data_IF_580221432543
#
_entry.id   IF_580221432543
#
_cell.length_a   1.000
_cell.length_b   1.000
_cell.length_c   1.000
_cell.angle_alpha   90.00
_cell.angle_beta   90.00
_cell.angle_gamma   90.00
#
_symmetry.space_group_name_H-M   'P 1'
#
loop_
_entity.id
_entity.type
_entity.pdbx_description
1 polymer ?
#
# COMPACT_ATOMS: atom_id res chain seq x y z
N UNK A 1 8.34 -9.01 -18.96
CA UNK A 1 8.17 -7.53 -17.87
C UNK A 1 8.03 -6.02 -17.91
N UNK A 2 7.24 -5.67 -17.11
CA UNK A 2 7.22 -4.04 -17.61
C UNK A 2 7.31 -3.35 -16.42
N UNK A 3 7.54 -2.11 -15.98
CA UNK A 3 7.98 -1.53 -14.43
C UNK A 3 6.98 -0.02 -14.94
N UNK A 4 5.97 -0.13 -13.95
CA UNK A 4 5.62 1.48 -14.39
C UNK A 4 5.90 2.33 -13.21
N UNK A 5 6.52 3.25 -13.29
CA UNK A 5 6.96 4.49 -12.13
C UNK A 5 5.78 4.97 -11.87
N UNK A 6 5.24 5.19 -10.64
CA UNK A 6 4.15 5.95 -10.43
C UNK A 6 4.72 6.36 -8.75
N UNK A 7 4.17 7.75 -8.91
CA UNK A 7 4.23 8.49 -7.30
C UNK A 7 3.71 7.58 -6.22
N UNK A 8 4.24 7.79 -5.23
CA UNK A 8 4.01 7.10 -4.17
C UNK A 8 2.24 7.49 -3.77
N UNK A 9 2.11 8.17 -3.55
CA UNK A 9 0.70 8.39 -3.39
C UNK A 9 -0.39 7.94 -4.28
N UNK A 10 -0.28 8.26 -5.85
CA UNK A 10 -0.87 7.40 -6.32
C UNK A 10 -1.09 5.58 -6.50
N UNK A 11 0.25 5.27 -6.49
CA UNK A 11 0.85 4.07 -6.08
C UNK A 11 -0.41 3.19 -4.72
N UNK A 12 -0.24 4.03 -3.54
CA UNK A 12 -1.40 3.77 -2.27
C UNK A 12 -2.50 3.76 -2.53
N UNK A 13 -2.87 4.72 -3.03
CA UNK A 13 -4.50 4.80 -3.75
C UNK A 13 -5.18 2.99 -4.22
N UNK A 14 -4.07 3.02 -5.80
CA UNK A 14 -4.81 1.98 -5.85
C UNK A 14 -4.58 0.96 -5.09
N UNK A 15 -3.46 0.62 -4.67
CA UNK A 15 -3.38 -0.68 -3.50
C UNK A 15 -4.33 -0.72 -2.34
N UNK A 16 -4.99 0.49 -1.68
CA UNK A 16 -6.36 0.60 -0.45
C UNK A 16 -7.39 -0.03 -1.27
N UNK A 17 -7.66 0.20 -2.39
CA UNK A 17 -8.89 -0.62 -2.65
C UNK A 17 -8.47 -1.76 -3.36
N UNK A 18 -7.43 -1.90 -3.85
CA UNK A 18 -7.13 -3.50 -4.46
C UNK A 18 -6.82 -4.47 -4.01
N UNK A 19 -6.32 -4.03 -2.41
CA UNK A 19 -6.54 -4.87 -1.02
C UNK A 19 -7.81 -5.08 -0.62
N UNK A 20 -8.75 -4.03 -0.16
CA UNK A 20 -10.51 -4.37 0.32
C UNK A 20 -11.21 -4.21 -0.40
N UNK A 21 -11.30 -3.34 -1.68
CA UNK A 21 -12.57 -2.82 -2.36
C UNK A 21 -12.89 -1.24 -1.81
N UNK A 22 -13.00 -0.65 -2.61
CA UNK A 22 -13.97 0.51 -2.78
C UNK A 22 -14.87 0.64 -1.80
N UNK A 23 -15.57 -0.23 -1.81
CA UNK A 23 -16.89 0.03 -0.71
C UNK A 23 -16.83 -0.55 0.91
N UNK A 24 -15.10 -0.34 0.89
CA UNK A 24 -15.50 -0.46 2.54
C UNK A 24 -14.96 0.58 3.47
N UNK A 25 -15.46 0.57 4.64
CA UNK A 25 -15.53 1.83 5.28
C UNK A 25 -14.37 3.09 5.26
N UNK A 26 -14.45 4.21 5.01
CA UNK A 26 -13.38 5.43 4.53
C UNK A 26 -11.91 5.18 5.63
N UNK A 27 -12.17 4.99 6.97
CA UNK A 27 -11.63 4.77 8.14
C UNK A 27 -10.41 3.52 7.75
N UNK A 28 -11.61 1.89 7.64
CA UNK A 28 -10.70 0.99 7.28
C UNK A 28 -9.51 0.82 5.98
N UNK A 29 -9.92 1.60 4.64
CA UNK A 29 -8.96 2.14 3.74
C UNK A 29 -8.16 3.16 4.14
N UNK A 30 -8.39 3.96 4.90
CA UNK A 30 -6.90 4.94 5.42
C UNK A 30 -5.88 4.33 6.04
N UNK A 31 -6.58 3.16 7.34
CA UNK A 31 -5.63 2.69 8.02
C UNK A 31 -4.80 0.91 7.09
N UNK A 32 -5.43 1.00 6.03
CA UNK A 32 -4.77 0.09 4.75
C UNK A 32 -3.58 1.10 3.99
N UNK A 33 -4.49 2.36 4.02
CA UNK A 33 -3.39 3.26 2.70
C UNK A 33 -2.06 3.16 4.41
N UNK A 34 -2.24 3.47 5.64
CA UNK A 34 -0.77 3.96 6.38
C UNK A 34 -0.16 2.55 6.68
N UNK A 35 -0.76 0.96 6.65
CA UNK A 35 0.12 0.21 6.65
C UNK A 35 0.52 -0.11 5.47
N UNK A 36 0.22 0.24 4.49
CA UNK A 36 0.77 -0.12 2.72
C UNK A 36 2.09 0.86 2.82
N UNK A 37 1.71 1.84 3.02
CA UNK A 37 2.45 3.09 3.03
C UNK A 37 3.70 2.84 4.16
N UNK A 38 3.65 2.54 5.12
CA UNK A 38 4.62 1.92 6.23
C UNK A 38 5.30 1.11 5.88
N UNK A 39 4.79 -0.13 5.23
CA UNK A 39 5.45 -1.57 4.61
C UNK A 39 6.41 -0.86 3.27
N UNK A 40 6.33 -0.51 2.50
CA UNK A 40 7.43 -0.13 1.29
C UNK A 40 8.28 1.39 1.64
N UNK A 41 8.32 1.94 2.44
CA UNK A 41 8.86 2.70 3.38
C UNK A 41 10.05 2.04 4.25
N UNK A 42 9.43 1.25 4.79
CA UNK A 42 10.23 0.58 5.57
C UNK A 42 11.64 -0.43 5.17
N UNK A 43 10.55 -0.87 3.49
CA UNK A 43 11.66 -1.66 2.49
C UNK A 43 12.20 -2.75 3.12
N UNK A 44 11.74 -3.00 4.14
CA UNK A 44 13.00 -4.45 5.10
C UNK A 44 13.71 -5.31 4.27
N UNK A 45 12.77 -5.89 3.43
CA UNK A 45 13.65 -7.40 2.57
C UNK A 45 13.95 -7.14 1.42
N UNK A 46 13.71 -6.21 0.68
CA UNK A 46 14.03 -5.45 -0.84
C UNK A 46 14.08 -6.97 -1.49
N UNK A 47 12.68 -7.69 -1.49
CA UNK A 47 12.21 -8.73 -2.57
C UNK A 47 12.74 -8.55 -3.55
N UNK A 48 13.01 -7.53 -4.29
CA UNK A 48 12.93 -8.11 -6.10
C UNK A 48 14.18 -6.93 -6.29
N UNK A 49 15.17 -6.68 -5.02
CA UNK A 49 16.71 -5.78 -5.51
C UNK A 49 17.28 -6.32 -6.98
N UNK A 50 17.29 -7.53 -7.35
CA UNK A 50 17.67 -8.10 -8.25
C UNK A 50 17.02 -7.87 -10.07
N UNK A 51 15.58 -7.23 -9.44
CA UNK A 51 14.38 -7.16 -10.73
C UNK A 51 14.45 -5.03 -11.10
N UNK A 52 15.15 -4.51 -10.07
CA UNK A 52 14.97 -3.00 -9.96
C UNK A 52 13.60 -2.57 -9.74
N UNK A 53 13.12 -2.97 -8.98
CA UNK A 53 11.77 -2.43 -8.39
C UNK A 53 11.40 -2.50 -7.00
N UNK A 54 10.68 -1.78 -6.47
CA UNK A 54 10.17 -1.46 -5.53
C UNK A 54 9.18 -2.81 -4.53
N UNK A 55 8.36 -2.87 -5.27
CA UNK A 55 7.12 -4.12 -5.27
C UNK A 55 6.31 -4.49 -6.49
N UNK A 56 6.26 -5.71 -6.07
CA UNK A 56 5.53 -6.41 -7.28
C UNK A 56 3.62 -6.51 -7.20
N UNK A 57 2.97 -6.57 -8.26
CA UNK A 57 1.79 -6.30 -7.91
C UNK A 57 0.51 -7.02 -7.51
N UNK A 58 0.83 -8.13 -7.16
CA UNK A 58 0.01 -9.55 -6.66
C UNK A 58 0.69 -9.47 -5.18
N UNK A 59 0.29 -11.46 -4.56
CA UNK A 59 0.38 -11.47 -2.95
C UNK A 59 1.40 -11.52 -2.44
N UNK A 60 2.94 -11.28 -3.55
CA UNK A 60 4.11 -11.18 -2.64
C UNK A 60 4.13 -9.97 -2.16
N UNK A 61 3.84 -9.06 -2.69
CA UNK A 61 3.89 -7.45 -2.02
C UNK A 61 2.91 -7.28 -1.55
N UNK A 62 2.15 -6.02 -2.29
CA UNK A 62 0.99 -5.40 -2.60
C UNK A 62 -0.14 -6.00 -3.47
N UNK A 63 -1.48 -6.34 -3.27
CA UNK A 63 -2.19 -6.23 -4.59
C UNK A 63 -2.39 -4.31 -5.35
N UNK A 64 -1.38 -4.60 -6.49
CA UNK A 64 -1.63 -3.10 -7.87
C UNK A 64 -2.27 -3.34 -8.85
N UNK A 65 -3.69 -2.84 -9.05
CA UNK A 65 -4.39 -3.64 -10.23
C UNK A 65 -4.50 -1.85 -11.36
N UNK A 66 -3.37 -1.21 -10.99
CA UNK A 66 -2.72 -0.20 -12.08
C UNK A 66 -3.63 0.90 -11.71
N UNK A 67 -3.60 2.06 -12.19
CA UNK A 67 -3.97 3.48 -12.58
C UNK A 67 -5.41 3.69 -12.61
N UNK A 68 -6.68 2.30 -13.25
CA UNK A 68 -7.75 2.51 -13.21
C UNK A 68 -8.28 2.64 -11.98
N UNK A 69 -7.89 1.97 -10.73
CA UNK A 69 -8.40 2.38 -9.31
C UNK A 69 -8.19 3.40 -8.95
N UNK A 70 -7.53 4.44 -9.97
CA UNK A 70 -7.42 5.74 -9.48
C UNK A 70 -9.19 7.04 -9.59
N UNK A 71 -9.67 6.52 -8.09
CA UNK A 71 -11.18 7.02 -8.52
C UNK A 71 -11.68 8.26 -6.92
N UNK A 72 -12.49 8.69 -7.15
CA UNK A 72 -12.49 9.68 -5.97
C UNK A 72 -12.43 9.32 -4.60
N UNK A 73 -12.70 7.95 -4.31
CA UNK A 73 -12.88 7.39 -2.94
C UNK A 73 -11.20 7.12 -2.73
N UNK A 74 -10.32 6.25 -3.47
CA UNK A 74 -8.91 5.80 -3.37
C UNK A 74 -8.15 7.44 -3.44
N UNK A 75 -8.59 8.82 -4.19
CA UNK A 75 -7.69 9.65 -3.59
C UNK A 75 -8.24 10.13 -1.96
N UNK A 76 -9.16 10.03 -2.07
CA UNK A 76 -9.50 10.95 -0.47
C UNK A 76 -9.00 9.63 0.64
N UNK A 77 -9.14 8.59 0.25
CA UNK A 77 -8.38 7.74 1.32
C UNK A 77 -6.62 8.29 1.57
N UNK A 78 -6.29 8.43 0.57
CA UNK A 78 -4.44 8.86 0.54
C UNK A 78 -3.87 10.33 0.64
N UNK A 79 -5.57 11.23 0.76
CA UNK A 79 -5.38 12.15 1.10
C UNK A 79 -5.14 12.36 2.32
N UNK A 80 -6.50 11.87 3.07
CA UNK A 80 -6.42 11.76 5.06
C UNK A 80 -5.43 11.41 5.00
N UNK A 81 -5.16 10.33 4.66
CA UNK A 81 -3.76 9.12 5.37
C UNK A 81 -2.43 9.86 5.12
N UNK A 82 -2.49 10.86 4.28
CA UNK A 82 -1.38 11.86 3.80
C UNK A 82 0.22 12.11 4.71
N UNK A 83 1.40 11.40 4.52
CA UNK A 83 2.53 10.99 5.15
C UNK A 83 2.21 10.26 6.48
N UNK A 84 1.49 9.63 6.72
CA UNK A 84 0.75 9.25 7.87
C UNK A 84 1.85 7.59 8.30
N UNK A 85 2.55 7.39 9.07
CA UNK A 85 3.31 6.19 9.17
C UNK A 85 3.13 5.89 10.48
N UNK A 86 2.90 4.11 10.77
CA UNK A 86 3.69 3.39 11.67
C UNK A 86 5.06 3.48 12.28
N UNK A 87 5.11 4.03 13.43
CA UNK A 87 6.72 4.16 13.99
C UNK A 87 6.68 3.45 15.31
N UNK A 88 7.73 3.26 15.39
CA UNK A 88 8.24 2.27 16.79
C UNK A 88 9.84 2.67 16.70
N UNK A 89 9.92 3.27 18.09
CA UNK A 89 11.80 2.76 18.12
C UNK A 89 12.23 4.00 17.62
N UNK A 90 11.78 4.80 17.19
CA UNK A 90 12.35 5.76 16.17
C UNK A 90 12.51 5.36 14.74
N UNK A 91 11.79 4.38 14.30
CA UNK A 91 11.80 3.49 12.69
C UNK A 91 10.71 2.72 12.53
N UNK A 92 10.38 3.42 10.90
CA UNK A 92 9.14 3.05 10.36
C UNK A 92 9.14 1.56 10.54
N UNK A 93 7.76 0.99 11.11
CA UNK A 93 7.26 -0.36 11.06
C UNK A 93 7.19 -1.05 10.29
N UNK A 94 7.94 -2.18 9.62
CA UNK A 94 7.68 -3.31 8.84
C UNK A 94 5.80 -3.66 8.57
N UNK A 95 4.85 -3.17 8.21
CA UNK A 95 3.38 -3.65 8.35
C UNK A 95 3.23 -4.53 7.82
N UNK A 96 3.43 -5.54 8.04
CA UNK A 96 2.46 -6.92 7.64
C UNK A 96 0.83 -6.98 7.69
N UNK A 97 0.20 -7.22 6.86
CA UNK A 97 -0.87 -7.56 7.09
C UNK A 97 -1.44 -9.03 6.44
N UNK A 98 -2.73 -9.24 6.68
CA UNK A 98 -3.19 -10.01 5.32
C UNK A 98 -4.82 -10.25 5.64
N UNK A 99 -5.10 -10.95 4.81
CA UNK A 99 -6.92 -10.99 5.16
C UNK A 99 -7.52 -11.25 5.95
N UNK A 100 -7.30 -12.23 6.87
CA UNK A 100 -7.96 -12.60 7.37
C UNK A 100 -6.81 -13.53 8.19
N UNK A 101 -6.50 -13.44 9.78
CA UNK A 101 -6.33 -15.07 10.52
C UNK A 101 -7.22 -16.02 10.72
N UNK A 102 -6.64 -16.79 11.69
CA UNK A 102 -7.59 -18.04 11.87
C UNK A 102 -8.31 -17.72 13.25
N UNK A 103 -8.21 -16.88 14.29
CA UNK A 103 -8.78 -16.40 15.26
C UNK A 103 -7.73 -16.94 15.90
#
# INVERSE_FOLDING_TARGET
MVINNVPLEQYLACVAVSEMSSACPSVFLEVQSITARSWILAATEKKHAELGIDACNDDCCQRYQGLGQLNQVSKKTVENSRGMVMIHENKICDARYSKSCGG
#
